data_IF_945590246663
#
_entry.id   IF_945590246663
#
_cell.length_a   1.000
_cell.length_b   1.000
_cell.length_c   1.000
_cell.angle_alpha   90.00
_cell.angle_beta   90.00
_cell.angle_gamma   90.00
#
_symmetry.space_group_name_H-M   'P 1'
#
loop_
_entity.id
_entity.type
_entity.pdbx_description
1 polymer ?
#
# COMPACT_ATOMS: atom_id res chain seq x y z
N UNK A 1 -39.45 7.39 9.06
CA UNK A 1 -38.85 7.08 10.40
C UNK A 1 -37.58 6.20 10.15
N UNK A 2 -36.74 7.15 9.89
CA UNK A 2 -35.10 6.72 9.96
C UNK A 2 -34.56 5.80 10.99
N UNK A 3 -34.28 4.36 10.60
CA UNK A 3 -33.23 3.53 11.07
C UNK A 3 -32.26 4.66 11.51
N UNK A 4 -31.85 4.29 13.28
CA UNK A 4 -30.36 5.71 13.43
C UNK A 4 -29.38 4.71 12.45
N UNK A 5 -28.64 5.71 12.02
CA UNK A 5 -27.74 5.53 11.34
C UNK A 5 -26.52 5.62 12.60
N UNK A 6 -26.29 3.94 12.99
CA UNK A 6 -25.11 3.78 13.82
C UNK A 6 -23.86 4.09 13.11
N UNK A 7 -23.34 5.17 13.30
CA UNK A 7 -21.76 5.53 13.04
C UNK A 7 -21.24 4.77 13.17
N UNK A 8 -20.95 3.35 12.57
CA UNK A 8 -19.89 2.96 13.21
C UNK A 8 -18.46 2.90 12.58
N UNK A 9 -18.22 3.61 13.56
CA UNK A 9 -16.75 4.16 13.79
C UNK A 9 -15.38 3.15 13.14
N UNK A 10 -14.93 3.39 12.40
CA UNK A 10 -14.04 2.29 11.65
C UNK A 10 -12.18 2.72 12.59
N UNK A 11 -11.65 1.79 13.00
CA UNK A 11 -10.05 2.31 13.76
C UNK A 11 -9.12 1.90 12.83
N UNK A 12 -8.23 2.30 12.96
CA UNK A 12 -7.11 2.73 12.14
C UNK A 12 -5.91 1.30 13.42
N UNK A 13 -5.49 0.39 12.76
CA UNK A 13 -4.98 -0.41 13.03
C UNK A 13 -3.26 -0.43 12.50
N UNK A 14 -2.00 -0.04 13.12
CA UNK A 14 -0.68 -0.11 12.72
C UNK A 14 -0.48 -2.17 12.47
N UNK A 15 -0.02 -2.15 11.14
CA UNK A 15 0.20 -3.62 10.95
C UNK A 15 1.82 -3.62 10.95
N UNK A 16 2.39 -4.63 11.58
CA UNK A 16 4.09 -5.12 11.55
C UNK A 16 4.72 -5.00 10.18
N UNK A 17 5.88 -4.92 10.34
CA UNK A 17 6.19 -4.82 8.59
C UNK A 17 6.03 -5.90 7.86
N UNK A 18 6.43 -7.32 8.63
CA UNK A 18 6.36 -9.05 7.82
C UNK A 18 4.65 -8.81 7.81
N UNK A 19 3.56 -8.70 8.59
CA UNK A 19 2.15 -8.07 8.00
C UNK A 19 2.19 -7.34 6.69
N UNK A 20 2.66 -6.64 6.61
CA UNK A 20 2.61 -5.59 5.53
C UNK A 20 3.17 -5.46 4.07
N UNK A 21 4.09 -6.39 4.54
CA UNK A 21 4.97 -7.28 3.44
C UNK A 21 4.08 -8.33 3.19
N UNK A 22 3.45 -9.10 3.71
CA UNK A 22 2.34 -10.62 3.18
C UNK A 22 1.38 -9.68 2.72
N UNK A 23 0.93 -8.79 2.71
CA UNK A 23 -0.41 -8.20 2.49
C UNK A 23 0.13 -7.87 0.91
N UNK A 24 0.85 -7.17 0.82
CA UNK A 24 1.68 -6.31 -0.62
C UNK A 24 1.70 -7.56 -1.70
N UNK A 25 2.55 -8.65 -1.43
CA UNK A 25 2.48 -10.02 -1.78
C UNK A 25 1.01 -10.28 -2.30
N UNK A 26 0.30 -10.19 -1.60
CA UNK A 26 -1.19 -10.68 -1.84
C UNK A 26 -1.79 -10.03 -2.72
N UNK A 27 -1.02 -8.92 -3.87
CA UNK A 27 -1.89 -8.25 -4.61
C UNK A 27 -1.15 -7.84 -5.73
N UNK A 28 -1.26 -7.73 -7.03
CA UNK A 28 -0.22 -7.57 -7.78
C UNK A 28 -0.80 -6.62 -8.79
N UNK A 29 -1.35 -5.50 -8.02
CA UNK A 29 -1.57 -3.98 -8.39
C UNK A 29 -1.28 -2.99 -7.23
N UNK A 30 0.08 -2.12 -7.94
CA UNK A 30 0.24 -1.00 -6.30
C UNK A 30 0.28 0.49 -7.24
N UNK A 31 0.97 1.23 -6.74
CA UNK A 31 1.04 2.70 -7.61
C UNK A 31 2.60 3.12 -7.18
N UNK A 32 3.63 3.47 -7.97
CA UNK A 32 4.47 3.53 -7.92
C UNK A 32 4.36 5.23 -7.60
N UNK A 33 5.39 5.99 -6.82
CA UNK A 33 5.50 7.24 -6.47
C UNK A 33 6.67 7.62 -6.66
N UNK A 34 7.00 8.33 -8.04
CA UNK A 34 8.92 8.63 -8.28
C UNK A 34 8.82 10.44 -8.65
N UNK A 35 9.80 11.13 -8.19
CA UNK A 35 10.13 12.44 -8.82
C UNK A 35 10.52 12.40 -10.30
N UNK A 36 9.52 13.10 -11.02
CA UNK A 36 10.20 13.38 -12.47
C UNK A 36 10.53 14.56 -12.70
N UNK A 37 11.74 15.59 -13.00
CA UNK A 37 11.89 16.78 -13.60
C UNK A 37 11.68 17.87 -12.62
N UNK A 38 11.92 17.30 -11.07
CA UNK A 38 11.52 17.97 -9.95
C UNK A 38 10.28 17.55 -9.60
N UNK A 39 9.23 17.60 -10.56
CA UNK A 39 7.67 17.47 -10.27
C UNK A 39 7.45 16.19 -9.76
N UNK A 40 6.60 15.36 -9.04
CA UNK A 40 5.98 14.37 -8.41
C UNK A 40 5.04 13.28 -9.46
N UNK A 41 5.13 11.97 -9.57
CA UNK A 41 4.69 11.20 -10.46
C UNK A 41 4.14 10.56 -10.03
N UNK A 42 3.09 9.86 -10.32
CA UNK A 42 2.33 8.64 -9.93
C UNK A 42 1.62 7.88 -11.13
N UNK A 43 2.28 6.47 -10.97
CA UNK A 43 1.83 5.37 -11.83
C UNK A 43 1.18 3.88 -11.56
N UNK A 44 0.05 3.63 -11.74
CA UNK A 44 -0.46 2.43 -11.43
C UNK A 44 0.58 1.46 -11.65
N UNK A 45 1.04 0.07 -11.72
CA UNK A 45 1.78 -0.72 -11.97
C UNK A 45 1.61 -2.32 -11.81
N UNK A 46 1.80 -3.17 -12.16
CA UNK A 46 1.93 -4.26 -11.44
C UNK A 46 3.13 -4.54 -10.91
N UNK A 47 2.88 -5.77 -9.81
CA UNK A 47 4.21 -5.85 -9.51
C UNK A 47 3.96 -7.15 -8.87
N UNK A 48 5.01 -8.01 -8.33
CA UNK A 48 5.79 -9.20 -7.18
C UNK A 48 6.66 -8.76 -6.52
N UNK A 49 6.71 -9.20 -5.24
CA UNK A 49 7.43 -9.55 -4.28
C UNK A 49 8.60 -10.52 -4.29
N UNK A 50 9.72 -9.74 -4.52
CA UNK A 50 10.76 -10.87 -4.58
C UNK A 50 11.86 -10.68 -3.47
N UNK A 51 12.53 -11.55 -2.52
CA UNK A 51 12.85 -11.28 -1.15
C UNK A 51 12.18 -10.04 -0.72
N UNK A 52 13.24 -8.96 -0.19
CA UNK A 52 13.28 -7.65 0.45
C UNK A 52 12.92 -6.88 -1.10
N UNK A 53 12.70 -7.00 -1.83
CA UNK A 53 12.44 -5.96 -3.11
C UNK A 53 10.72 -6.21 -3.49
N UNK A 54 10.35 -4.80 -4.13
CA UNK A 54 9.25 -5.06 -5.41
C UNK A 54 10.15 -4.96 -6.38
N UNK A 55 9.32 -5.81 -7.34
CA UNK A 55 9.61 -5.62 -9.09
C UNK A 55 8.93 -5.46 -9.54
N UNK A 56 8.76 -4.27 -10.42
CA UNK A 56 7.97 -3.64 -11.54
C UNK A 56 8.25 -3.92 -12.98
N UNK A 57 7.29 -3.84 -13.83
CA UNK A 57 7.80 -3.75 -15.13
C UNK A 57 7.20 -2.72 -16.01
N UNK A 58 7.88 -1.93 -16.54
CA UNK A 58 7.42 -0.84 -17.11
C UNK A 58 8.17 -0.54 -19.05
N UNK A 59 7.93 -0.03 -19.35
CA UNK A 59 8.32 0.40 -20.97
C UNK A 59 9.72 1.25 -20.60
N UNK A 60 10.58 1.03 -21.79
CA UNK A 60 12.19 1.98 -22.06
C UNK A 60 11.67 3.37 -21.86
N UNK A 61 10.35 3.90 -22.35
CA UNK A 61 10.17 5.08 -22.61
C UNK A 61 9.95 6.01 -21.52
N UNK A 62 9.58 5.22 -19.89
CA UNK A 62 8.75 5.59 -19.30
C UNK A 62 9.64 6.55 -18.32
N UNK A 63 8.60 7.49 -18.16
CA UNK A 63 9.62 8.81 -17.00
C UNK A 63 10.73 8.26 -15.72
N UNK A 64 10.44 7.12 -15.53
CA UNK A 64 10.96 6.41 -14.57
C UNK A 64 12.24 6.03 -14.78
N UNK A 65 12.57 5.24 -15.82
CA UNK A 65 13.63 4.72 -16.64
C UNK A 65 14.21 5.90 -17.16
N UNK A 66 13.69 6.88 -17.30
CA UNK A 66 14.77 8.33 -17.78
C UNK A 66 15.35 8.90 -16.22
N UNK A 67 14.79 8.88 -15.32
CA UNK A 67 15.16 9.08 -14.08
C UNK A 67 16.69 8.29 -13.51
N UNK A 68 16.13 6.84 -13.67
CA UNK A 68 17.24 5.33 -13.25
C UNK A 68 18.20 5.78 -14.08
N UNK A 69 18.18 6.13 -15.41
CA UNK A 69 19.57 6.50 -16.19
C UNK A 69 20.56 7.62 -15.91
N UNK A 70 19.58 8.43 -14.96
CA UNK A 70 21.07 9.57 -14.74
C UNK A 70 21.35 9.89 -13.19
N UNK A 71 20.37 8.75 -12.76
CA UNK A 71 20.60 8.62 -11.36
C UNK A 71 20.64 6.87 -10.88
N UNK A 72 21.88 5.99 -10.47
CA UNK A 72 21.52 4.99 -10.27
C UNK A 72 20.56 4.41 -9.31
N UNK A 73 20.51 4.93 -8.73
CA UNK A 73 19.61 4.75 -7.49
C UNK A 73 18.45 6.19 -6.85
N UNK A 74 17.26 5.49 -7.34
CA UNK A 74 16.11 7.05 -6.82
C UNK A 74 15.57 6.84 -5.85
N UNK A 75 15.53 7.26 -4.83
CA UNK A 75 14.42 7.10 -3.87
C UNK A 75 12.73 6.92 -4.34
N UNK A 76 11.82 6.17 -3.92
CA UNK A 76 10.85 6.42 -4.42
C UNK A 76 10.08 5.94 -3.26
N UNK A 77 8.87 5.70 -3.72
CA UNK A 77 7.53 5.59 -2.86
C UNK A 77 6.55 4.21 -3.75
N UNK A 78 5.95 3.28 -3.48
CA UNK A 78 5.33 2.73 -3.44
C UNK A 78 4.37 1.78 -2.93
N UNK A 79 3.17 2.27 -2.91
CA UNK A 79 1.87 2.24 -2.28
C UNK A 79 1.17 1.09 -3.03
N UNK A 80 0.40 -0.14 -1.71
CA UNK A 80 -0.79 -0.74 -2.61
C UNK A 80 -1.90 -1.27 -1.44
N UNK A 81 -3.20 -0.86 -1.68
CA UNK A 81 -4.17 -1.22 -0.98
C UNK A 81 -5.18 -2.16 -1.22
N UNK A 82 -5.86 -2.70 -0.31
CA UNK A 82 -7.37 -3.22 -0.88
C UNK A 82 -8.14 -2.81 0.05
N UNK A 83 -9.10 -1.53 -0.21
CA UNK A 83 -10.31 -1.12 1.00
C UNK A 83 -11.61 -0.91 0.22
N UNK A 84 -12.32 -1.72 0.65
CA UNK A 84 -13.90 -1.80 0.51
C UNK A 84 -14.52 -0.24 0.78
N UNK A 85 -14.66 0.31 0.15
CA UNK A 85 -15.48 1.59 -0.03
C UNK A 85 -16.83 1.78 0.67
N UNK A 86 -17.54 0.67 0.60
CA UNK A 86 -18.74 0.54 1.58
C UNK A 86 -18.62 0.52 2.80
N UNK A 87 -18.20 -0.84 3.06
CA UNK A 87 -17.83 -1.38 4.26
C UNK A 87 -16.72 -0.45 5.00
N UNK A 88 -16.03 0.31 4.76
CA UNK A 88 -14.96 1.21 4.81
C UNK A 88 -14.00 -0.13 5.65
N UNK A 89 -13.70 -1.25 5.26
CA UNK A 89 -12.77 -2.13 6.04
C UNK A 89 -11.82 -1.90 5.05
N UNK A 90 -10.40 -2.86 5.35
CA UNK A 90 -9.29 -3.15 4.25
C UNK A 90 -8.06 -2.21 5.14
N UNK A 91 -6.78 -2.53 4.26
CA UNK A 91 -5.62 -2.03 4.44
C UNK A 91 -4.80 -1.42 3.43
N UNK A 92 -3.33 -0.96 3.97
CA UNK A 92 -3.05 0.10 3.12
C UNK A 92 -1.50 -0.20 3.26
N UNK A 93 -0.81 -0.45 2.41
CA UNK A 93 0.85 -0.55 2.92
C UNK A 93 2.04 0.71 2.09
N UNK A 94 2.34 1.41 2.37
CA UNK A 94 3.72 2.02 1.62
C UNK A 94 5.02 1.38 2.12
N UNK A 95 5.71 1.42 0.91
CA UNK A 95 7.03 1.20 0.90
C UNK A 95 7.42 2.52 0.51
N UNK A 96 8.94 2.52 1.50
CA UNK A 96 9.97 3.70 0.98
C UNK A 96 11.20 3.06 0.44
N UNK A 97 11.62 3.41 -0.50
CA UNK A 97 12.95 2.73 -0.87
C UNK A 97 13.36 2.94 -2.20
N UNK A 98 14.76 2.61 -2.47
CA UNK A 98 15.91 3.25 -3.46
C UNK A 98 15.35 2.20 -4.44
N UNK A 99 14.77 2.72 -5.86
CA UNK A 99 14.46 1.66 -7.07
C UNK A 99 16.03 1.63 -8.10
N UNK A 100 16.10 0.86 -8.65
CA UNK A 100 17.30 0.39 -9.44
C UNK A 100 17.02 -0.21 -11.08
N UNK A 101 17.46 -0.03 -11.53
CA UNK A 101 17.04 -1.30 -13.10
C UNK A 101 17.81 -2.81 -12.75
N UNK A 102 16.75 -3.27 -12.86
CA UNK A 102 17.94 -5.06 -13.24
C UNK A 102 18.49 -5.02 -14.52
N UNK A 103 19.82 -4.83 -14.79
CA UNK A 103 20.70 -4.59 -15.87
C UNK A 103 20.48 -5.88 -16.09
N UNK A 104 21.05 -7.10 -15.12
CA UNK A 104 21.49 -8.40 -15.26
C UNK A 104 20.91 -9.38 -16.35
N UNK A 105 21.16 -9.41 -17.41
CA UNK A 105 20.20 -10.38 -18.41
C UNK A 105 19.17 -11.14 -17.99
N UNK A 106 19.98 -11.95 -17.11
CA UNK A 106 19.09 -13.73 -16.45
C UNK A 106 18.18 -13.22 -15.90
N UNK A 107 18.84 -12.29 -14.51
CA UNK A 107 17.61 -11.44 -13.51
C UNK A 107 16.51 -11.01 -14.04
N UNK A 108 16.66 -10.32 -15.33
CA UNK A 108 15.50 -9.49 -16.05
C UNK A 108 14.62 -10.49 -16.65
N UNK A 109 15.19 -11.80 -17.35
CA UNK A 109 14.36 -12.61 -17.72
C UNK A 109 13.81 -13.80 -16.84
N UNK A 110 14.05 -13.38 -16.03
CA UNK A 110 13.59 -14.30 -14.56
C UNK A 110 12.34 -13.20 -13.98
N UNK A 111 12.66 -12.36 -13.75
CA UNK A 111 11.22 -11.39 -13.40
C UNK A 111 10.81 -11.11 -14.35
N UNK A 112 11.04 -11.22 -15.80
CA UNK A 112 10.06 -11.04 -16.81
C UNK A 112 8.60 -12.42 -17.03
N UNK A 113 9.52 -13.47 -16.78
CA UNK A 113 8.47 -14.57 -16.65
C UNK A 113 7.57 -14.59 -15.54
N UNK A 114 7.89 -14.14 -14.49
CA UNK A 114 7.62 -14.19 -12.77
C UNK A 114 6.27 -12.93 -12.81
N UNK A 115 6.67 -12.00 -13.65
CA UNK A 115 5.85 -11.06 -13.44
C UNK A 115 5.08 -10.57 -14.61
N UNK A 116 3.92 -11.53 -15.10
CA UNK A 116 3.16 -10.73 -16.20
C UNK A 116 2.27 -9.49 -16.05
N UNK A 117 2.98 -8.64 -17.78
CA UNK A 117 2.11 -7.38 -17.68
C UNK A 117 0.21 -7.44 -17.86
N UNK A 118 -0.04 -7.00 -17.38
CA UNK A 118 -1.83 -6.74 -17.64
C UNK A 118 -1.93 -6.12 -18.69
N UNK A 119 -1.31 -5.32 -18.99
CA UNK A 119 -1.49 -4.25 -20.70
C UNK A 119 -0.31 -4.45 -21.35
N UNK A 120 -1.01 -4.54 -22.73
CA UNK A 120 -0.97 -5.11 -24.05
C UNK A 120 0.71 -3.81 -24.76
N UNK A 121 1.89 -4.29 -24.97
CA UNK A 121 2.86 -3.53 -25.14
C UNK A 121 4.31 -3.89 -24.51
N UNK A 122 5.56 -3.51 -24.99
CA UNK A 122 6.72 -3.99 -24.92
C UNK A 122 7.02 -3.47 -23.64
N UNK A 123 7.21 -3.84 -22.45
CA UNK A 123 7.47 -4.06 -20.82
C UNK A 123 8.58 -4.73 -20.93
N UNK A 124 9.78 -3.86 -20.93
CA UNK A 124 10.86 -4.99 -21.23
C UNK A 124 11.78 -4.03 -20.01
N UNK A 125 11.64 -3.55 -19.25
CA UNK A 125 12.33 -2.49 -18.38
C UNK A 125 12.14 -3.30 -17.29
N UNK A 126 12.74 -4.28 -16.53
CA UNK A 126 12.80 -4.46 -15.01
C UNK A 126 13.30 -3.48 -14.28
N UNK A 127 12.30 -2.84 -12.98
CA UNK A 127 12.66 -2.40 -11.91
C UNK A 127 12.64 -3.16 -10.50
N UNK A 128 14.33 -2.92 -9.95
CA UNK A 128 13.51 -3.34 -8.39
C UNK A 128 13.61 -2.61 -7.74
N UNK A 129 12.71 -2.42 -6.60
CA UNK A 129 12.92 -1.27 -5.04
C UNK A 129 12.76 -1.93 -3.94
N UNK A 130 14.30 -1.80 -3.19
CA UNK A 130 14.43 -2.47 -1.79
C UNK A 130 13.40 -1.20 -1.11
N UNK A 131 13.25 -2.29 -0.13
CA UNK A 131 12.37 -2.16 0.74
C UNK A 131 13.01 -2.12 1.94
N UNK A 132 12.83 -0.29 1.85
CA UNK A 132 14.16 0.25 2.95
C UNK A 132 12.72 0.83 4.25
N UNK A 133 11.67 1.42 3.74
CA UNK A 133 10.77 1.57 5.05
C UNK A 133 10.08 0.84 4.92
N UNK A 134 8.79 0.37 5.82
CA UNK A 134 7.49 -0.50 5.37
C UNK A 134 6.35 -0.11 6.46
N UNK A 135 5.70 0.45 6.02
CA UNK A 135 4.61 1.12 6.78
C UNK A 135 2.78 0.42 6.43
N UNK A 136 2.17 0.03 6.89
CA UNK A 136 1.06 -0.63 6.92
C UNK A 136 0.05 0.11 7.77
N UNK A 137 -1.13 -0.08 7.72
CA UNK A 137 -2.47 0.27 8.17
C UNK A 137 -3.73 -0.81 8.13
N UNK A 138 -4.34 -1.22 8.98
CA UNK A 138 -5.87 -1.93 8.30
C UNK A 138 -6.63 -1.21 9.47
N UNK A 139 -7.62 -0.70 8.47
CA UNK A 139 -9.27 -0.21 8.71
C UNK A 139 -10.28 -1.35 9.33
N UNK A 140 -10.41 -1.23 10.89
CA UNK A 140 -10.99 -2.68 11.10
C UNK A 140 -12.74 -1.79 12.07
N UNK A 141 -13.55 -2.63 12.11
CA UNK A 141 -14.50 -1.80 13.00
C UNK A 141 -14.18 -1.63 14.17
N UNK A 142 -15.01 -0.70 14.48
CA UNK A 142 -14.48 -0.36 16.15
C UNK A 142 -15.56 -0.98 16.92
N UNK A 143 -15.28 -2.24 17.34
CA UNK A 143 -16.23 -2.94 18.62
C UNK A 143 -16.16 -3.02 20.00
N UNK A 144 -15.89 -1.13 20.47
CA UNK A 144 -15.92 -0.83 21.41
C UNK A 144 -17.42 -1.04 22.12
N UNK A 145 -17.39 -2.03 22.94
CA UNK A 145 -18.33 -2.01 23.84
C UNK A 145 -19.02 -0.74 24.61
N UNK A 146 -20.20 -0.33 23.92
CA UNK A 146 -20.93 0.43 23.91
C UNK A 146 -20.77 1.06 25.34
N UNK A 147 -20.90 2.05 26.31
CA UNK A 147 -20.92 2.32 27.51
C UNK A 147 -21.94 2.60 27.68
N UNK A 148 -23.09 1.63 27.71
CA UNK A 148 -24.68 1.77 28.32
C UNK A 148 -24.28 2.78 29.23
N UNK A 149 -24.64 4.17 29.29
CA UNK A 149 -24.64 5.45 30.22
C UNK A 149 -25.70 4.85 31.14
N UNK A 150 -26.44 3.68 32.08
CA UNK A 150 -27.31 3.49 32.22
C UNK A 150 -26.90 3.58 34.25
N UNK A 151 -26.99 4.89 34.48
CA UNK A 151 -26.94 4.74 36.11
C UNK A 151 -27.37 6.02 36.74
N UNK A 152 -28.25 6.59 36.30
CA UNK A 152 -28.60 8.15 37.19
C UNK A 152 -29.59 6.95 38.68
N UNK A 153 -28.97 6.72 39.36
CA UNK A 153 -29.53 6.72 40.77
C UNK A 153 -30.21 7.61 41.39
N UNK A 154 -31.51 7.87 41.82
CA UNK A 154 -31.91 8.17 42.51
C UNK A 154 -31.63 8.30 44.07
N UNK A 155 -30.89 9.76 44.60
CA UNK A 155 -30.87 9.55 45.83
C UNK A 155 -32.13 10.53 46.56
N UNK A 156 -32.83 9.35 47.19
CA UNK A 156 -34.25 9.91 48.01
C UNK A 156 -33.10 10.50 49.32
N UNK A 157 -33.70 11.53 49.54
CA UNK A 157 -33.92 12.79 50.68
C UNK A 157 -35.10 11.82 51.71
N UNK A 158 -34.43 11.54 52.37
CA UNK A 158 -34.92 11.75 54.08
C UNK A 158 -34.29 11.96 55.18
N UNK A 159 -35.05 13.20 55.47
CA UNK A 159 -34.40 13.95 56.95
C UNK A 159 -35.58 14.05 57.72
N UNK A 160 -35.61 14.08 59.05
CA UNK A 160 -36.20 14.14 60.25
C UNK A 160 -36.11 15.34 60.63
#
# INVERSE_FOLDING_TARGET
MGLPVVDEQRRLEELSPEESIRLLSSVSLGRIVFTARALPAIRPVNHLVDGDHIIIRTDGNSPIVSELRSEPGSVVAYEADTIDPAEHLGWSVVVVGVAHRVIDPDEAARHRRALRSWVAGSKDQVIAIHMDMVSGFRLVADNAPGISAEGTAAVGHNLP
#
